data_IF_146717467277
#
_entry.id   IF_146717467277
#
_cell.length_a   1.000
_cell.length_b   1.000
_cell.length_c   1.000
_cell.angle_alpha   90.00
_cell.angle_beta   90.00
_cell.angle_gamma   90.00
#
_symmetry.space_group_name_H-M   'P 1'
#
loop_
_entity.id
_entity.type
_entity.pdbx_description
1 polymer ?
#
# COMPACT_ATOMS: atom_id res chain seq x y z
N UNK A 1 1.53 -9.18 19.70
CA UNK A 1 0.36 -9.03 20.14
C UNK A 1 -0.28 -9.93 19.03
N UNK A 2 -1.55 -9.83 19.31
CA UNK A 2 -2.45 -10.28 18.44
C UNK A 2 -3.74 -9.76 17.71
N UNK A 3 -3.93 -9.63 16.39
CA UNK A 3 -5.16 -8.87 15.75
C UNK A 3 -6.55 -9.29 15.82
N UNK A 4 -7.28 -8.38 16.24
CA UNK A 4 -8.52 -9.07 16.21
C UNK A 4 -9.52 -8.38 15.28
N UNK A 5 -10.63 -9.65 14.58
CA UNK A 5 -11.25 -9.61 13.82
C UNK A 5 -12.15 -8.16 13.48
N UNK A 6 -12.47 -7.07 12.51
CA UNK A 6 -12.60 -5.82 12.71
C UNK A 6 -14.23 -6.23 11.39
N UNK A 7 -13.99 -6.75 10.75
CA UNK A 7 -14.90 -7.00 9.38
C UNK A 7 -14.89 -7.80 8.19
N UNK A 8 -15.36 -8.51 8.20
CA UNK A 8 -15.63 -10.09 7.20
C UNK A 8 -16.29 -9.68 5.88
N UNK A 9 -14.80 -9.53 5.05
CA UNK A 9 -15.48 -8.87 3.62
C UNK A 9 -14.73 -10.28 2.66
N UNK A 10 -14.74 -11.27 2.64
CA UNK A 10 -14.08 -12.17 1.61
C UNK A 10 -13.44 -11.71 0.33
N UNK A 11 -12.53 -10.43 0.54
CA UNK A 11 -12.07 -10.40 -0.60
C UNK A 11 -11.00 -11.38 -0.67
N UNK A 12 -10.64 -11.47 -2.40
CA UNK A 12 -10.29 -12.25 -3.31
C UNK A 12 -8.65 -11.49 -2.78
N UNK A 13 -8.27 -10.16 -3.06
CA UNK A 13 -6.92 -9.53 -3.02
C UNK A 13 -7.53 -8.50 -1.93
N UNK A 14 -7.33 -8.15 -0.66
CA UNK A 14 -7.82 -7.44 0.14
C UNK A 14 -6.36 -6.56 0.53
N UNK A 15 -6.38 -5.07 -0.45
CA UNK A 15 -5.19 -4.48 -0.43
C UNK A 15 -5.46 -3.13 0.01
N UNK A 16 -4.31 -2.43 -0.38
CA UNK A 16 -4.08 -0.90 -0.21
C UNK A 16 -5.13 0.14 0.98
N UNK A 17 -4.37 -0.48 2.24
CA UNK A 17 -5.06 -0.33 3.41
C UNK A 17 -4.61 1.23 3.80
N UNK A 18 -5.42 2.33 4.08
CA UNK A 18 -5.38 3.78 3.62
C UNK A 18 -6.36 4.32 4.74
N UNK A 19 -5.75 5.09 5.93
CA UNK A 19 -6.63 6.08 6.65
C UNK A 19 -6.50 7.35 6.24
N UNK A 20 -7.81 7.83 6.22
CA UNK A 20 -8.11 9.41 5.58
C UNK A 20 -8.38 10.28 6.69
N UNK A 21 -7.31 10.64 6.91
CA UNK A 21 -8.05 11.55 8.45
C UNK A 21 -8.82 12.60 8.38
N UNK A 22 -8.82 13.35 6.96
CA UNK A 22 -9.79 14.13 6.98
C UNK A 22 -11.48 13.75 7.08
N UNK A 23 -12.12 12.64 6.77
CA UNK A 23 -12.94 12.03 6.70
C UNK A 23 -13.02 10.77 7.83
N UNK A 24 -11.65 11.10 8.70
CA UNK A 24 -11.97 9.90 10.11
C UNK A 24 -12.03 8.26 9.49
N UNK A 25 -12.11 7.74 8.05
CA UNK A 25 -12.28 6.55 7.80
C UNK A 25 -11.24 5.80 7.33
N UNK A 26 -10.92 4.25 7.03
CA UNK A 26 -10.37 3.45 6.63
C UNK A 26 -11.01 2.86 5.25
N UNK A 27 -9.93 3.17 4.12
CA UNK A 27 -10.25 2.93 2.83
C UNK A 27 -9.11 1.57 2.63
N UNK A 28 -9.67 0.11 2.33
CA UNK A 28 -8.86 -0.71 1.06
C UNK A 28 -9.59 -1.05 -0.26
N UNK A 29 -9.24 -1.65 -0.70
CA UNK A 29 -9.73 -2.28 -2.30
C UNK A 29 -9.58 -4.25 -1.93
N UNK A 30 -10.13 -4.54 -2.67
CA UNK A 30 -10.69 -6.26 -3.29
C UNK A 30 -9.99 -5.40 -4.70
N UNK A 31 -8.66 -5.83 -5.05
CA UNK A 31 -8.26 -5.88 -6.29
C UNK A 31 -9.04 -6.67 -7.45
N UNK A 32 -9.54 -7.75 -7.36
CA UNK A 32 -9.62 -9.15 -8.24
C UNK A 32 -11.41 -8.44 -8.27
N UNK A 33 -12.17 -8.47 -7.52
CA UNK A 33 -13.27 -8.11 -7.44
C UNK A 33 -13.98 -6.71 -7.71
N UNK A 34 -13.02 -5.71 -8.15
CA UNK A 34 -13.11 -4.11 -7.87
C UNK A 34 -13.70 -3.93 -7.02
N UNK A 35 -13.48 -3.75 -5.82
CA UNK A 35 -14.07 -3.13 -5.05
C UNK A 35 -13.36 -1.88 -4.22
N UNK A 36 -13.92 -1.05 -3.38
CA UNK A 36 -13.37 -0.23 -2.78
C UNK A 36 -14.36 -0.26 -1.71
N UNK A 37 -14.13 -0.48 -0.48
CA UNK A 37 -14.11 -0.57 0.88
C UNK A 37 -13.70 1.12 1.79
N UNK A 38 -15.36 1.32 2.45
CA UNK A 38 -15.67 2.69 3.29
C UNK A 38 -15.49 2.35 4.37
N UNK A 39 -14.44 2.11 5.93
CA UNK A 39 -14.86 1.57 7.05
C UNK A 39 -15.12 2.85 7.61
N UNK A 40 -15.82 3.51 8.44
CA UNK A 40 -16.07 4.85 9.51
C UNK A 40 -16.61 4.08 10.91
N UNK A 41 -15.10 4.00 11.60
CA UNK A 41 -15.23 3.82 13.32
C UNK A 41 -15.98 3.84 13.90
N UNK A 42 -16.54 5.01 13.81
CA UNK A 42 -17.66 5.59 15.01
C UNK A 42 -19.13 5.46 14.68
N UNK A 43 -19.10 5.16 13.52
CA UNK A 43 -20.63 3.97 12.63
C UNK A 43 -20.34 2.72 12.95
N UNK A 44 -19.46 2.39 12.70
CA UNK A 44 -19.02 0.64 12.69
C UNK A 44 -20.40 0.14 11.56
N UNK A 45 -19.81 1.22 10.16
CA UNK A 45 -20.43 0.95 8.81
C UNK A 45 -19.46 0.55 8.24
N UNK A 46 -19.38 -0.13 7.32
CA UNK A 46 -18.70 -0.60 5.95
C UNK A 46 -20.14 -0.11 4.53
N UNK A 47 -19.24 0.57 3.83
CA UNK A 47 -19.92 1.02 2.64
C UNK A 47 -18.70 0.66 1.71
N UNK A 48 -19.63 0.21 0.59
CA UNK A 48 -18.62 -0.27 -0.57
C UNK A 48 -19.38 0.57 -2.46
N UNK A 49 -17.95 0.34 -2.89
CA UNK A 49 -18.19 0.96 -4.02
C UNK A 49 -17.51 -0.06 -5.20
N UNK A 50 -18.30 -0.45 -6.35
CA UNK A 50 -18.01 -1.22 -7.12
C UNK A 50 -17.80 -0.81 -8.33
N UNK A 51 -16.60 -1.36 -8.75
CA UNK A 51 -16.25 -0.77 -10.15
C UNK A 51 -16.31 -1.78 -11.22
N UNK A 52 -16.42 -1.57 -12.60
CA UNK A 52 -16.53 -2.81 -13.26
C UNK A 52 -14.64 -3.71 -14.11
N UNK A 53 -14.01 -2.99 -13.11
CA UNK A 53 -12.57 -3.40 -13.56
C UNK A 53 -11.74 -3.24 -12.05
N UNK A 54 -10.89 -4.05 -12.15
CA UNK A 54 -9.24 -4.04 -10.83
C UNK A 54 -9.01 -2.95 -10.18
N UNK A 55 -9.61 -2.47 -9.04
CA UNK A 55 -8.36 -1.05 -8.44
C UNK A 55 -7.50 -1.83 -7.39
N UNK A 56 -6.53 -1.23 -7.74
CA UNK A 56 -4.96 -1.91 -7.09
C UNK A 56 -4.58 -1.01 -5.52
N UNK A 57 -4.92 0.41 -5.84
CA UNK A 57 -4.57 0.96 -4.55
C UNK A 57 -5.48 2.35 -4.60
N UNK A 58 -5.82 2.83 -3.60
CA UNK A 58 -6.61 4.18 -2.45
C UNK A 58 -5.52 5.10 -2.48
N UNK A 59 -4.95 6.30 -2.72
CA UNK A 59 -4.68 7.17 -2.12
C UNK A 59 -5.27 8.33 -1.88
N UNK A 60 -4.91 9.33 -0.66
CA UNK A 60 -5.50 10.21 -0.04
C UNK A 60 -5.37 11.16 -1.51
N UNK A 61 -6.15 12.13 -1.87
CA UNK A 61 -5.93 13.44 -2.45
C UNK A 61 -5.83 14.36 -1.63
N UNK A 62 -4.87 15.21 -1.06
CA UNK A 62 -4.75 16.02 -0.32
C UNK A 62 -4.80 17.39 -0.79
N UNK A 63 -6.65 17.99 -0.27
CA UNK A 63 -6.98 19.65 -0.41
C UNK A 63 -8.20 18.99 -1.51
N UNK A 64 -9.06 18.06 -1.56
CA UNK A 64 -10.08 17.86 -2.46
C UNK A 64 -11.13 17.18 -1.93
N UNK A 65 -11.14 17.08 -0.54
CA UNK A 65 -12.24 17.02 0.22
C UNK A 65 -12.65 15.23 0.24
N UNK A 66 -13.89 15.38 -0.31
CA UNK A 66 -14.15 13.31 -0.27
C UNK A 66 -14.06 12.59 -1.51
N UNK A 67 -12.98 13.25 -2.26
CA UNK A 67 -12.24 12.77 -3.56
C UNK A 67 -10.97 12.22 -3.15
N UNK A 68 -10.66 10.90 -3.54
CA UNK A 68 -9.83 10.11 -3.43
C UNK A 68 -8.73 9.42 -4.99
N UNK A 69 -7.58 9.09 -5.25
CA UNK A 69 -6.91 8.55 -6.39
C UNK A 69 -7.33 7.41 -6.04
N UNK A 70 -8.32 6.07 -7.16
CA UNK A 70 -7.89 5.36 -7.19
C UNK A 70 -6.69 4.86 -8.46
N UNK A 71 -6.01 3.84 -8.35
CA UNK A 71 -5.06 3.02 -9.45
C UNK A 71 -5.76 1.87 -9.55
N UNK A 72 -5.99 2.18 -10.91
CA UNK A 72 -6.91 1.31 -11.49
C UNK A 72 -5.78 0.23 -12.40
N UNK A 73 -6.60 -0.20 -13.21
CA UNK A 73 -5.43 -1.61 -13.83
C UNK A 73 -4.73 -1.16 -14.87
N UNK A 74 -4.93 0.01 -15.61
CA UNK A 74 -3.99 0.98 -16.25
C UNK A 74 -4.30 2.62 -16.09
N UNK A 75 -4.48 2.90 -15.13
CA UNK A 75 -5.08 4.71 -14.95
C UNK A 75 -4.77 4.74 -13.39
N UNK A 76 -4.96 6.59 -13.48
CA UNK A 76 -5.58 6.83 -12.05
C UNK A 76 -6.52 7.46 -12.29
N UNK A 77 -7.77 7.72 -11.69
CA UNK A 77 -8.84 8.13 -11.34
C UNK A 77 -9.06 9.23 -10.37
N UNK A 78 -9.69 10.23 -10.53
CA UNK A 78 -10.38 10.97 -9.00
C UNK A 78 -11.52 10.76 -8.94
N UNK A 79 -11.44 10.01 -7.68
CA UNK A 79 -12.92 9.23 -7.42
C UNK A 79 -13.49 10.32 -6.54
N UNK A 80 -15.01 10.70 -6.24
CA UNK A 80 -15.73 10.72 -5.56
C UNK A 80 -16.67 10.02 -4.62
N UNK A 81 -16.17 9.83 -3.11
CA UNK A 81 -17.27 8.80 -2.53
C UNK A 81 -18.74 9.40 -2.64
N UNK A 82 -18.86 10.43 -2.38
CA UNK A 82 -20.09 11.13 -1.60
C UNK A 82 -20.90 10.92 -3.29
N UNK A 83 -20.61 11.03 -4.48
CA UNK A 83 -21.59 11.52 -5.49
C UNK A 83 -21.07 10.28 -6.55
N UNK A 84 -20.17 9.65 -6.07
CA UNK A 84 -19.87 8.10 -7.12
C UNK A 84 -19.61 8.51 -8.20
N UNK A 85 -19.18 9.45 -8.71
CA UNK A 85 -18.22 9.95 -9.89
C UNK A 85 -16.66 10.05 -10.03
N UNK A 86 -17.04 9.56 -11.10
CA UNK A 86 -14.75 9.58 -11.23
C UNK A 86 -14.39 10.26 -12.66
N UNK A 87 -12.92 10.85 -12.67
CA UNK A 87 -12.71 11.54 -13.90
C UNK A 87 -11.38 10.79 -13.90
N UNK A 88 -11.26 10.08 -15.31
CA UNK A 88 -9.81 9.74 -15.31
C UNK A 88 -8.81 11.05 -15.52
N UNK A 89 -7.54 11.42 -14.79
CA UNK A 89 -6.08 11.75 -14.90
C UNK A 89 -5.08 11.47 -15.31
N UNK A 90 -4.78 10.35 -15.42
CA UNK A 90 -3.19 9.83 -16.49
C UNK A 90 -3.52 8.51 -16.94
N UNK A 91 -3.09 7.67 -18.07
CA UNK A 91 -3.51 6.55 -18.24
C UNK A 91 -2.18 6.26 -18.60
N UNK A 92 -1.63 4.96 -18.19
CA UNK A 92 -0.29 4.41 -18.48
C UNK A 92 -0.25 3.64 -19.89
N UNK A 93 0.37 4.68 -20.43
CA UNK A 93 0.73 5.13 -22.08
C UNK A 93 1.38 3.09 -22.35
N UNK A 94 0.79 2.55 -23.62
CA UNK A 94 0.99 1.38 -23.43
C UNK A 94 1.33 -0.12 -23.14
N UNK A 95 0.79 0.13 -21.96
CA UNK A 95 -0.01 -0.81 -20.78
C UNK A 95 -0.28 -1.95 -21.69
N UNK A 96 0.90 -3.00 -21.78
CA UNK A 96 0.11 -4.36 -22.25
C UNK A 96 -0.93 -4.91 -21.73
N UNK A 97 -1.98 -5.49 -21.95
CA UNK A 97 -3.49 -6.10 -21.30
C UNK A 97 -2.91 -6.89 -20.04
N UNK A 98 -1.75 -8.04 -20.31
CA UNK A 98 -1.24 -9.16 -19.15
C UNK A 98 -0.34 -7.85 -18.14
N UNK A 99 -0.66 -6.25 -17.91
CA UNK A 99 0.26 -5.74 -16.93
C UNK A 99 -1.24 -4.56 -16.04
N UNK A 100 -0.36 -4.51 -15.09
CA UNK A 100 -1.37 -3.78 -14.15
C UNK A 100 -0.90 -2.68 -12.79
N UNK A 101 -1.12 -1.89 -12.83
CA UNK A 101 -0.80 -1.31 -11.05
C UNK A 101 -0.35 -1.94 -10.18
N UNK A 102 0.12 -1.87 -9.09
CA UNK A 102 -0.05 -2.49 -8.08
C UNK A 102 0.19 -1.18 -6.82
N UNK A 103 1.09 -1.91 -5.70
CA UNK A 103 0.61 -0.89 -4.58
C UNK A 103 1.11 0.98 -5.62
N UNK A 104 0.67 1.52 -4.36
CA UNK A 104 0.76 3.22 -5.02
C UNK A 104 1.00 3.91 -3.94
N UNK A 105 1.60 4.67 -3.56
CA UNK A 105 1.54 5.58 -2.39
C UNK A 105 2.02 7.17 -2.68
N UNK A 106 1.32 7.72 -2.15
CA UNK A 106 1.84 9.22 -1.90
C UNK A 106 3.44 9.63 -1.24
N UNK A 107 4.03 10.02 -1.97
CA UNK A 107 5.06 10.76 -1.26
C UNK A 107 4.50 12.40 0.06
N UNK A 108 5.29 12.63 0.42
CA UNK A 108 5.09 13.81 1.33
C UNK A 108 4.79 14.78 1.16
N UNK A 109 5.29 15.05 -0.16
CA UNK A 109 4.96 16.42 -1.17
C UNK A 109 4.20 16.51 -1.73
N UNK A 110 3.35 14.88 -2.16
CA UNK A 110 2.22 14.86 -3.16
C UNK A 110 2.69 14.16 -4.63
N UNK A 111 3.72 13.63 -4.26
CA UNK A 111 4.05 12.78 -5.86
C UNK A 111 3.52 11.12 -5.66
N UNK A 112 3.06 11.07 -6.82
CA UNK A 112 2.23 9.29 -6.53
C UNK A 112 3.63 8.34 -6.87
N UNK A 113 3.74 7.80 -6.06
CA UNK A 113 4.64 6.15 -6.63
C UNK A 113 3.79 5.17 -6.92
N UNK A 114 3.81 4.60 -8.08
CA UNK A 114 3.54 3.29 -8.58
C UNK A 114 4.03 2.72 -9.00
N UNK A 115 4.06 1.13 -8.60
CA UNK A 115 4.23 -0.10 -8.86
C UNK A 115 3.32 -0.72 -10.22
N UNK A 116 4.02 -1.30 -11.10
CA UNK A 116 3.32 -2.22 -12.63
C UNK A 116 4.39 -3.19 -12.38
N UNK A 117 3.57 -4.07 -12.67
CA UNK A 117 3.90 -5.26 -12.64
C UNK A 117 2.93 -6.56 -13.68
N UNK A 118 3.65 -7.33 -13.63
CA UNK A 118 2.56 -8.68 -15.06
C UNK A 118 1.78 -9.55 -14.03
N UNK A 119 0.48 -9.21 -14.89
CA UNK A 119 -0.54 -10.33 -14.05
C UNK A 119 0.18 -11.65 -13.19
N UNK A 120 0.45 -12.24 -14.27
CA UNK A 120 0.89 -13.51 -13.52
C UNK A 120 1.93 -13.45 -12.53
N UNK A 121 2.74 -12.40 -12.18
CA UNK A 121 3.62 -12.33 -10.93
C UNK A 121 4.97 -12.67 -11.73
N UNK A 122 5.28 -12.59 -12.97
CA UNK A 122 6.44 -13.44 -13.58
C UNK A 122 7.55 -12.33 -13.57
N UNK A 123 8.77 -12.66 -12.96
CA UNK A 123 9.89 -12.09 -13.25
C UNK A 123 9.98 -11.23 -13.88
N UNK A 124 10.28 -9.63 -12.93
CA UNK A 124 11.99 -8.89 -13.37
C UNK A 124 11.44 -7.90 -14.52
N UNK A 125 10.21 -7.81 -14.92
CA UNK A 125 9.83 -6.78 -16.19
C UNK A 125 9.16 -6.18 -15.74
N UNK A 126 8.71 -5.42 -14.35
CA UNK A 126 7.73 -4.53 -13.94
C UNK A 126 8.53 -3.56 -13.82
N UNK A 127 8.07 -1.99 -12.86
CA UNK A 127 8.93 -1.23 -13.01
C UNK A 127 7.95 -0.27 -11.76
N UNK A 128 8.67 0.54 -10.99
CA UNK A 128 8.26 1.21 -10.05
C UNK A 128 8.47 2.55 -10.89
N UNK A 129 6.90 3.37 -10.89
CA UNK A 129 6.85 4.86 -11.43
C UNK A 129 6.67 5.93 -10.81
N UNK A 130 7.00 7.03 -10.87
CA UNK A 130 6.57 8.60 -10.05
C UNK A 130 5.70 9.47 -11.38
N UNK A 131 4.99 9.85 -10.68
CA UNK A 131 4.12 10.22 -11.39
C UNK A 131 3.84 11.97 -10.69
N UNK A 132 4.53 12.56 -11.16
CA UNK A 132 4.50 14.46 -10.32
C UNK A 132 3.48 14.86 -10.42
N UNK A 133 2.94 16.05 -9.89
CA UNK A 133 1.81 17.07 -10.04
C UNK A 133 1.30 17.75 -11.04
N UNK A 134 1.90 17.87 -12.07
CA UNK A 134 1.90 17.76 -13.40
C UNK A 134 1.12 16.92 -14.02
N UNK A 135 0.91 15.40 -13.18
CA UNK A 135 0.70 14.20 -14.39
C UNK A 135 1.87 13.98 -14.86
N UNK A 136 2.99 14.15 -14.99
CA UNK A 136 4.43 13.74 -15.73
C UNK A 136 4.37 12.44 -15.20
N UNK A 137 4.42 11.24 -16.10
CA UNK A 137 4.64 9.93 -15.90
C UNK A 137 6.03 9.38 -16.21
N UNK A 138 7.16 8.85 -15.01
CA UNK A 138 8.19 8.87 -15.18
C UNK A 138 8.81 7.50 -14.85
N UNK A 139 9.61 6.29 -15.33
CA UNK A 139 9.89 5.05 -14.54
C UNK A 139 10.74 5.49 -14.30
N UNK A 140 11.03 4.94 -12.53
CA UNK A 140 12.22 5.43 -11.73
C UNK A 140 13.26 4.18 -11.68
N UNK A 141 12.30 3.07 -11.80
CA UNK A 141 13.22 1.51 -11.27
C UNK A 141 12.48 0.97 -12.35
N UNK A 142 13.48 0.06 -13.34
CA UNK A 142 13.21 -1.03 -13.91
C UNK A 142 13.09 -2.49 -13.50
N UNK A 143 12.92 -3.80 -14.38
CA UNK A 143 13.15 -5.23 -13.52
C UNK A 143 12.92 -5.48 -12.51
N UNK A 144 11.76 -4.85 -11.93
CA UNK A 144 10.84 -5.43 -10.38
C UNK A 144 10.14 -6.48 -11.21
N UNK A 145 9.63 -7.07 -10.12
CA UNK A 145 9.07 -8.25 -10.13
C UNK A 145 7.09 -8.10 -9.46
N UNK A 146 7.31 -7.98 -8.24
CA UNK A 146 6.24 -7.61 -7.69
C UNK A 146 6.44 -6.22 -7.07
N UNK A 147 6.45 -5.10 -7.64
CA UNK A 147 6.86 -3.66 -6.62
C UNK A 147 5.33 -3.60 -5.92
N UNK A 148 5.84 -3.64 -4.28
CA UNK A 148 4.71 -3.45 -2.91
C UNK A 148 5.06 -2.24 -2.24
N UNK A 149 5.31 -2.16 -0.84
CA UNK A 149 5.37 -1.71 0.02
C UNK A 149 6.61 -0.62 -0.23
N UNK A 150 5.75 0.75 0.22
CA UNK A 150 6.74 1.89 -0.08
C UNK A 150 5.89 2.88 1.09
N UNK A 151 7.01 3.38 1.54
CA UNK A 151 7.41 4.63 2.32
C UNK A 151 8.23 5.63 2.50
N UNK A 152 8.31 6.80 3.36
CA UNK A 152 9.27 7.64 3.31
C UNK A 152 9.26 7.81 5.29
N UNK A 153 10.33 7.91 5.37
CA UNK A 153 10.80 8.37 6.76
C UNK A 153 10.21 9.83 6.99
N UNK A 154 10.13 10.29 8.60
CA UNK A 154 9.32 11.64 8.93
C UNK A 154 10.26 12.73 8.60
N UNK A 155 11.27 12.56 7.98
CA UNK A 155 12.32 13.57 7.56
C UNK A 155 12.11 14.11 6.18
N UNK A 156 11.88 12.77 5.46
CA UNK A 156 11.52 12.90 3.83
C UNK A 156 12.27 12.96 2.85
N UNK A 157 13.78 12.26 3.66
CA UNK A 157 15.25 12.21 3.19
C UNK A 157 15.09 10.50 2.92
N UNK A 158 14.56 10.10 3.08
CA UNK A 158 14.56 8.38 3.45
C UNK A 158 13.31 8.06 2.44
N UNK A 159 13.30 7.12 1.71
CA UNK A 159 12.33 6.10 0.73
C UNK A 159 12.92 4.35 1.13
N UNK A 160 12.09 3.95 1.98
CA UNK A 160 11.85 2.22 1.72
C UNK A 160 10.98 1.77 0.97
N UNK A 161 11.12 0.72 0.10
CA UNK A 161 10.86 -0.20 -0.88
C UNK A 161 10.91 -1.59 -0.87
N UNK A 162 9.63 -2.35 -0.89
CA UNK A 162 9.79 -3.50 -1.11
C UNK A 162 9.70 -3.72 -2.68
N UNK A 163 10.35 -4.86 -3.21
CA UNK A 163 10.09 -5.83 -4.24
C UNK A 163 9.64 -7.03 -3.94
N UNK A 164 8.60 -7.68 -3.80
CA UNK A 164 8.26 -8.89 -2.63
C UNK A 164 9.07 -10.19 -3.64
N UNK A 165 9.18 -10.39 -5.01
CA UNK A 165 10.12 -10.94 -5.66
C UNK A 165 11.41 -11.30 -5.19
N UNK A 166 12.26 -10.23 -4.60
CA UNK A 166 13.61 -10.13 -3.85
C UNK A 166 13.71 -10.53 -2.21
N UNK A 167 12.55 -10.16 -1.90
CA UNK A 167 12.05 -10.82 -0.64
C UNK A 167 12.83 -9.77 0.60
N UNK A 168 13.15 -8.19 -0.26
CA UNK A 168 14.09 -7.23 0.58
C UNK A 168 12.92 -6.04 0.73
N UNK A 169 13.71 -5.48 1.73
CA UNK A 169 13.30 -3.82 1.83
C UNK A 169 14.68 -2.98 1.46
N UNK A 170 14.53 -2.20 0.32
CA UNK A 170 15.34 -1.64 -0.02
C UNK A 170 15.00 0.02 0.63
N UNK A 171 16.51 0.48 0.72
CA UNK A 171 16.28 1.75 1.62
C UNK A 171 17.27 2.57 0.12
N UNK A 172 16.73 4.01 0.28
CA UNK A 172 16.98 4.95 -1.09
C UNK A 172 16.84 6.45 -0.20
N UNK A 173 17.82 7.19 -0.74
CA UNK A 173 18.42 8.35 -0.31
C UNK A 173 17.40 9.18 -1.46
N UNK A 174 16.24 9.96 -0.83
CA UNK A 174 15.00 10.46 -1.16
C UNK A 174 15.29 12.06 -1.22
N UNK A 175 15.17 12.86 -2.56
CA UNK A 175 15.11 13.95 -2.61
C UNK A 175 13.91 14.70 -2.85
N UNK A 176 13.20 15.18 -1.97
CA UNK A 176 12.03 15.76 -2.26
C UNK A 176 11.69 16.66 -2.93
N UNK A 177 12.09 17.66 -3.37
CA UNK A 177 12.26 18.06 -4.61
C UNK A 177 12.05 17.65 -6.01
N UNK A 178 13.07 16.87 -6.36
CA UNK A 178 13.28 16.30 -7.45
C UNK A 178 12.35 15.13 -7.79
N UNK A 179 12.16 14.56 -6.31
CA UNK A 179 11.68 12.97 -6.46
C UNK A 179 12.54 11.93 -6.80
N UNK A 180 13.57 11.99 -7.30
CA UNK A 180 15.10 11.37 -7.17
C UNK A 180 15.22 10.67 -6.13
N UNK A 181 15.61 9.36 -6.61
CA UNK A 181 16.17 8.47 -5.50
C UNK A 181 17.30 7.74 -5.76
N UNK A 182 18.48 7.40 -4.61
CA UNK A 182 19.48 7.02 -4.87
C UNK A 182 19.60 5.88 -4.20
N UNK A 183 20.01 4.67 -4.51
CA UNK A 183 20.13 3.31 -3.44
C UNK A 183 20.88 3.36 -2.57
N UNK A 184 20.60 3.18 -1.28
CA UNK A 184 21.87 3.18 -0.47
C UNK A 184 22.30 1.73 -0.20
N UNK A 185 21.17 0.84 0.38
CA UNK A 185 21.46 -0.52 0.48
C UNK A 185 19.64 -1.33 0.43
N UNK A 186 20.39 -2.44 1.11
CA UNK A 186 19.12 -3.40 1.59
C UNK A 186 18.91 -3.39 3.06
N UNK A 187 17.82 -2.93 3.54
CA UNK A 187 17.59 -2.47 5.11
C UNK A 187 17.55 -3.77 5.40
N UNK A 188 16.67 -4.13 5.32
CA UNK A 188 16.11 -6.10 5.65
C UNK A 188 16.36 -6.80 4.30
N UNK A 189 16.75 -7.93 4.76
CA UNK A 189 16.52 -9.54 3.97
C UNK A 189 15.61 -9.90 5.18
N UNK A 190 14.66 -10.22 4.16
CA UNK A 190 13.30 -11.24 4.97
C UNK A 190 13.61 -12.62 4.95
N UNK A 191 13.71 -13.49 5.59
CA UNK A 191 13.73 -15.15 5.50
C UNK A 191 12.56 -15.59 5.31
N UNK A 192 13.02 -16.71 4.35
CA UNK A 192 12.28 -17.69 3.56
C UNK A 192 10.96 -17.97 4.26
N UNK A 193 11.19 -18.29 6.01
CA UNK A 193 10.01 -19.06 6.68
C UNK A 193 9.28 -17.93 7.33
N UNK A 194 9.46 -16.68 7.19
CA UNK A 194 8.54 -15.42 7.38
C UNK A 194 7.34 -14.75 6.43
N UNK A 195 7.15 -15.84 5.35
CA UNK A 195 6.81 -15.62 4.00
C UNK A 195 7.42 -14.58 2.96
N UNK A 196 6.43 -13.71 2.30
CA UNK A 196 7.09 -12.32 1.68
C UNK A 196 6.76 -11.40 1.77
N UNK A 197 7.88 -10.44 2.04
CA UNK A 197 6.65 -8.72 2.28
C UNK A 197 6.29 -8.18 1.21
N UNK A 198 4.88 -7.73 2.14
CA UNK A 198 4.06 -6.90 1.00
C UNK A 198 4.14 -5.07 1.09
N UNK A 199 2.63 -5.01 1.08
CA UNK A 199 2.28 -3.44 1.94
C UNK A 199 2.98 -3.21 3.25
N UNK A 200 3.22 -1.79 3.32
CA UNK A 200 4.14 -1.54 4.42
C UNK A 200 3.41 -0.44 4.95
N UNK A 201 3.72 0.44 6.03
CA UNK A 201 3.73 1.67 6.63
C UNK A 201 4.81 1.71 7.63
N UNK A 202 5.38 3.30 8.23
CA UNK A 202 6.08 3.26 9.13
C UNK A 202 5.71 3.89 10.29
N UNK A 203 6.25 3.23 11.44
CA UNK A 203 5.88 4.25 12.79
C UNK A 203 6.48 5.52 13.13
N UNK A 204 6.25 6.24 14.44
CA UNK A 204 6.88 7.49 14.74
C UNK A 204 8.23 7.19 14.89
N UNK A 205 8.47 6.12 15.44
CA UNK A 205 10.24 5.67 15.38
C UNK A 205 11.10 5.22 14.31
N UNK A 206 9.98 5.55 13.56
CA UNK A 206 11.09 4.72 12.01
C UNK A 206 10.92 3.96 11.82
N UNK A 207 10.26 3.03 12.88
CA UNK A 207 10.30 1.07 12.63
C UNK A 207 9.47 0.87 11.28
N UNK A 208 9.63 -0.20 10.52
CA UNK A 208 8.73 -0.48 9.10
C UNK A 208 7.42 -1.55 9.47
N UNK A 209 5.94 -1.34 9.29
CA UNK A 209 5.49 -2.82 9.92
C UNK A 209 4.88 -2.96 8.69
N UNK A 210 5.18 -4.24 8.54
CA UNK A 210 5.52 -4.85 6.97
C UNK A 210 4.57 -5.77 7.39
N UNK A 211 3.46 -6.21 6.09
CA UNK A 211 2.63 -7.16 6.25
C UNK A 211 3.31 -8.38 4.87
N UNK A 212 3.57 -9.74 5.60
CA UNK A 212 3.98 -10.42 5.04
C UNK A 212 2.63 -11.75 4.52
N UNK A 213 3.17 -11.98 3.16
CA UNK A 213 2.04 -12.47 2.10
C UNK A 213 2.85 -14.25 2.68
N UNK A 214 2.02 -15.16 3.06
CA UNK A 214 2.42 -16.44 3.67
C UNK A 214 2.70 -16.03 5.24
N UNK A 215 3.11 -15.43 6.03
CA UNK A 215 3.37 -15.33 7.15
C UNK A 215 2.80 -15.20 8.09
N UNK A 216 1.53 -15.60 7.92
CA UNK A 216 0.78 -15.17 9.59
C UNK A 216 0.53 -13.55 10.37
N UNK A 217 1.22 -12.40 9.81
CA UNK A 217 1.41 -11.27 10.31
C UNK A 217 2.26 -10.30 10.00
N UNK A 218 1.78 -8.82 10.51
CA UNK A 218 2.69 -7.61 10.10
C UNK A 218 4.04 -7.89 11.25
N UNK A 219 5.00 -8.21 10.45
CA UNK A 219 6.24 -8.07 10.99
C UNK A 219 6.65 -6.35 11.26
N UNK A 220 7.71 -6.22 12.38
CA UNK A 220 8.30 -5.13 12.43
C UNK A 220 9.60 -5.03 12.67
N UNK A 221 9.72 -3.95 11.54
CA UNK A 221 11.71 -4.03 11.15
C UNK A 221 12.19 -3.07 11.51
N UNK A 222 13.53 -3.12 11.83
CA UNK A 222 14.17 -1.75 12.43
C UNK A 222 15.02 -1.60 10.94
N UNK A 223 15.14 -1.00 10.17
CA UNK A 223 15.49 -0.51 9.06
C UNK A 223 16.93 0.10 9.41
N UNK A 224 17.86 0.61 10.71
CA UNK A 224 19.12 0.72 10.88
C UNK A 224 19.49 -0.45 11.29
N UNK A 225 19.16 -1.90 11.84
CA UNK A 225 20.18 -3.20 11.85
C UNK A 225 19.26 -3.95 11.12
N UNK A 226 18.41 -3.83 10.34
CA UNK A 226 18.05 -5.14 9.85
C UNK A 226 17.19 -6.26 10.51
N UNK A 227 17.01 -6.31 12.00
CA UNK A 227 16.64 -7.19 12.60
C UNK A 227 14.79 -7.05 12.89
N UNK A 228 14.16 -8.22 12.69
CA UNK A 228 12.96 -8.25 13.58
C UNK A 228 12.85 -7.76 14.90
N UNK A 229 12.07 -6.92 15.06
CA UNK A 229 11.83 -5.84 16.76
C UNK A 229 10.57 -6.49 16.89
N UNK A 230 9.77 -6.80 16.40
CA UNK A 230 7.99 -7.38 16.91
C UNK A 230 7.18 -8.30 15.56
N UNK A 231 6.24 -8.68 16.12
CA UNK A 231 5.41 -9.34 15.08
C UNK A 231 3.99 -9.27 15.52
N UNK A 232 3.16 -8.58 15.14
CA UNK A 232 1.66 -8.96 14.96
C UNK A 232 1.17 -10.13 14.34
N UNK A 233 0.64 -11.09 15.04
CA UNK A 233 0.16 -12.19 15.15
C UNK A 233 -1.39 -12.05 13.82
N UNK A 234 -1.75 -12.55 13.20
CA UNK A 234 -3.00 -12.41 12.38
C UNK A 234 -3.35 -14.45 12.08
N UNK A 235 -4.52 -14.71 12.36
CA UNK A 235 -4.82 -15.79 12.14
C UNK A 235 -4.95 -16.81 10.73
N UNK A 236 -4.55 -15.97 9.64
CA UNK A 236 -4.35 -15.88 7.85
C UNK A 236 -3.45 -15.38 7.73
N UNK A 237 -3.01 -16.55 6.46
CA UNK A 237 -1.65 -16.62 6.13
C UNK A 237 -1.31 -15.58 5.52
N UNK A 238 -1.87 -15.04 4.35
CA UNK A 238 -1.91 -13.61 3.30
C UNK A 238 -2.17 -12.84 3.85
N UNK A 239 -1.64 -12.16 4.68
CA UNK A 239 -1.66 -10.54 5.22
C UNK A 239 -0.88 -9.38 4.34
N UNK A 240 -1.94 -8.90 3.39
CA UNK A 240 -1.79 -8.08 2.33
C UNK A 240 -1.23 -6.73 2.50
N UNK A 241 -1.70 -5.80 3.34
CA UNK A 241 -1.26 -4.44 3.63
C UNK A 241 -1.70 -4.30 4.96
N UNK A 242 -1.00 -2.96 5.33
CA UNK A 242 -1.47 -2.08 6.81
C UNK A 242 -1.54 -0.83 6.58
N UNK A 243 -2.16 -0.50 7.72
CA UNK A 243 -1.95 1.38 7.87
C UNK A 243 -2.28 1.62 9.81
N UNK A 244 -1.85 2.98 9.52
CA UNK A 244 -2.49 2.89 11.19
C UNK A 244 -2.91 4.25 11.19
N UNK A 245 -4.30 3.66 11.64
CA UNK A 245 -5.22 4.90 12.15
C UNK A 245 -6.16 5.23 13.28
N UNK A 246 -7.03 5.43 13.20
CA UNK A 246 -7.93 6.04 14.21
C UNK A 246 -7.65 7.47 14.54
N UNK A 247 -8.45 8.51 15.38
CA UNK A 247 -8.37 9.53 15.50
C UNK A 247 -6.94 9.99 16.84
N UNK A 248 -6.51 8.80 16.97
CA UNK A 248 -5.40 9.06 17.50
C UNK A 248 -3.85 8.40 17.03
N UNK A 249 -3.86 7.86 15.76
CA UNK A 249 -3.38 6.94 15.20
C UNK A 249 -2.77 5.83 15.84
N UNK A 250 -3.58 5.25 16.29
CA UNK A 250 -2.86 4.32 17.11
C UNK A 250 -3.51 2.91 17.28
N UNK A 251 -3.79 2.48 16.38
CA UNK A 251 -4.70 1.88 15.37
C UNK A 251 -4.04 0.87 14.36
N UNK A 252 -3.49 -0.29 14.19
CA UNK A 252 -2.97 -0.99 13.13
C UNK A 252 -4.14 -1.33 12.45
N UNK A 253 -4.26 -1.24 11.22
CA UNK A 253 -5.70 -1.84 10.19
C UNK A 253 -4.92 -2.64 9.03
N UNK A 254 -5.07 -3.75 9.09
CA UNK A 254 -4.63 -4.85 8.52
C UNK A 254 -5.58 -5.62 7.31
N UNK A 255 -4.87 -5.62 6.49
CA UNK A 255 -5.98 -6.58 5.12
C UNK A 255 -5.28 -7.82 5.00
N UNK A 256 -6.18 -8.67 4.58
CA UNK A 256 -5.85 -9.91 3.72
C UNK A 256 -5.89 -10.29 2.86
N UNK A 257 -5.80 -11.72 2.04
CA UNK A 257 -5.77 -11.82 0.72
C UNK A 257 -6.65 -13.00 0.50
N UNK A 258 -7.37 -13.95 0.22
CA UNK A 258 -8.20 -15.32 0.36
C UNK A 258 -8.67 -15.82 1.54
N UNK A 259 -10.18 -15.55 1.36
CA UNK A 259 -10.38 -15.65 3.23
C UNK A 259 -10.54 -14.30 3.72
N UNK A 260 -10.30 -13.67 3.26
CA UNK A 260 -10.04 -12.00 3.67
C UNK A 260 -10.84 -11.75 4.77
N UNK A 261 -10.29 -11.09 5.69
CA UNK A 261 -10.62 -10.58 7.09
C UNK A 261 -10.05 -8.80 7.22
N UNK A 262 -11.00 -8.10 7.73
CA UNK A 262 -10.37 -6.96 8.18
C UNK A 262 -9.54 -6.94 9.29
N UNK A 263 -8.67 -7.18 9.79
CA UNK A 263 -8.04 -6.99 11.03
C UNK A 263 -7.61 -5.85 12.04
N UNK A 264 -7.48 -5.55 13.14
CA UNK A 264 -7.03 -4.46 13.97
C UNK A 264 -5.88 -4.92 15.07
N UNK A 265 -5.10 -3.99 15.49
CA UNK A 265 -4.18 -4.53 16.73
C UNK A 265 -3.81 -3.12 17.13
N UNK A 266 -4.08 -2.74 18.39
CA UNK A 266 -3.27 -1.62 18.89
C UNK A 266 -1.99 -1.27 18.72
N UNK A 267 -1.48 -0.59 18.02
CA UNK A 267 -0.05 -0.09 18.38
C UNK A 267 -0.01 0.09 19.36
N UNK A 268 1.73 -0.12 19.91
CA UNK A 268 2.25 -0.06 20.51
C UNK A 268 2.70 1.54 20.83
N UNK A 269 2.79 2.08 21.98
CA UNK A 269 2.98 3.25 22.44
C UNK A 269 4.68 3.86 22.16
#
# INVERSE_FOLDING_TARGET
MNATLLHRCYNRTGEAATWMPGLECLLWVDIDNGILYQYTPDEGTVKEHTFPEMITSVIPWKGHGDEVLLAMKNRFIAYDLEKKTYKTLIEFPCLHPQWRTNDCKASPEGRIWCGVMHCSEHNGNGSLYCVDNDLSLTPVLGQQSIPNGIVWNRKGDRMYYVDSGRRCIEEYAYDYLTGAIYFIRTAVQVPVEYGVPDGMTIDANGLLWVAHWGGFGVYVWSPSTGQLVDKIEVPVPNVASCTFGGKERNRLFITTAVDCLLYTSPSPR
#
